data_IF_663182912393
#
_entry.id   IF_663182912393
#
_cell.length_a   1.000
_cell.length_b   1.000
_cell.length_c   1.000
_cell.angle_alpha   90.00
_cell.angle_beta   90.00
_cell.angle_gamma   90.00
#
_symmetry.space_group_name_H-M   'P 1'
#
loop_
_entity.id
_entity.type
_entity.pdbx_description
1 polymer ?
#
# COMPACT_ATOMS: atom_id res chain seq x y z
N UNK A 1 22.91 -19.40 25.97
CA UNK A 1 22.89 -18.05 26.03
C UNK A 1 22.06 -17.61 24.02
N UNK A 2 20.37 -16.61 23.96
CA UNK A 2 20.00 -16.01 23.31
C UNK A 2 19.81 -16.21 21.67
N UNK A 3 18.81 -17.49 21.35
CA UNK A 3 18.14 -16.99 20.25
C UNK A 3 17.43 -15.89 20.17
N UNK A 4 17.85 -15.01 19.58
CA UNK A 4 16.94 -13.93 19.09
C UNK A 4 16.15 -14.00 18.08
N UNK A 5 15.14 -14.29 18.69
CA UNK A 5 14.07 -14.44 17.35
C UNK A 5 13.67 -12.71 16.62
N UNK A 6 14.05 -12.33 15.58
CA UNK A 6 13.69 -12.14 14.36
C UNK A 6 12.30 -11.57 14.32
N UNK A 7 11.44 -11.56 15.70
CA UNK A 7 9.95 -10.65 15.67
C UNK A 7 9.48 -9.76 14.65
N UNK A 8 10.27 -10.00 13.17
CA UNK A 8 9.63 -9.05 12.40
C UNK A 8 8.08 -9.06 12.22
N UNK A 9 7.75 -7.57 12.68
CA UNK A 9 6.20 -7.76 13.03
C UNK A 9 5.15 -8.27 11.66
N UNK A 10 5.00 -9.57 12.16
CA UNK A 10 3.97 -10.11 10.92
C UNK A 10 2.82 -9.83 10.77
N UNK A 11 2.46 -8.90 10.66
CA UNK A 11 1.70 -8.52 10.16
C UNK A 11 0.23 -9.43 9.31
N UNK A 12 -0.59 -10.43 9.80
CA UNK A 12 -1.23 -11.38 9.62
C UNK A 12 -2.50 -10.71 9.31
N UNK A 13 -2.77 -10.46 7.74
CA UNK A 13 -3.99 -9.87 7.22
C UNK A 13 -3.81 -10.27 5.81
N UNK A 14 -5.33 -10.32 4.82
CA UNK A 14 -4.82 -9.82 3.22
C UNK A 14 -3.98 -8.64 3.19
N UNK A 15 -3.87 -8.68 1.82
CA UNK A 15 -3.06 -6.71 1.46
C UNK A 15 -4.59 -6.28 0.86
N UNK A 16 -5.37 -6.70 0.58
CA UNK A 16 -7.07 -6.39 0.30
C UNK A 16 -7.57 -6.02 1.62
N UNK A 17 -7.31 -6.40 3.08
CA UNK A 17 -7.78 -5.61 4.51
C UNK A 17 -7.06 -4.32 4.76
N UNK A 18 -6.33 -4.16 4.12
CA UNK A 18 -5.62 -3.02 4.75
C UNK A 18 -5.34 -1.97 3.72
N UNK A 19 -5.59 -2.07 2.16
CA UNK A 19 -5.64 -1.63 0.47
C UNK A 19 -6.54 -0.83 0.92
N UNK A 20 -6.69 0.66 0.41
CA UNK A 20 -7.29 2.11 1.01
C UNK A 20 -6.86 2.91 -0.48
N UNK A 21 -7.96 3.73 -1.54
CA UNK A 21 -7.28 4.86 -2.31
C UNK A 21 -6.23 5.51 -1.59
N UNK A 22 -5.21 6.32 -2.74
CA UNK A 22 -4.36 7.08 -2.58
C UNK A 22 -4.89 8.37 -2.82
N UNK A 23 -5.16 9.37 -2.63
CA UNK A 23 -5.53 10.55 -2.92
C UNK A 23 -4.21 11.51 -2.97
N UNK A 24 -4.08 12.15 -4.44
CA UNK A 24 -2.37 12.84 -4.77
C UNK A 24 -3.25 14.17 -3.79
N UNK A 25 -2.19 15.05 -3.09
CA UNK A 25 -2.23 16.51 -2.58
C UNK A 25 -1.88 17.29 -4.05
N UNK A 26 -2.47 19.09 -3.75
CA UNK A 26 -2.02 19.50 -4.24
C UNK A 26 -0.32 19.69 -4.43
N UNK A 27 0.23 19.29 -3.72
CA UNK A 27 1.76 20.20 -3.40
C UNK A 27 2.86 18.86 -3.84
N UNK A 28 1.82 17.55 -4.46
CA UNK A 28 2.62 16.47 -4.79
C UNK A 28 3.34 16.61 -6.02
N UNK A 29 4.60 16.13 -6.12
CA UNK A 29 5.48 16.58 -7.73
C UNK A 29 4.55 15.22 -8.72
N UNK A 30 4.92 15.67 -10.03
CA UNK A 30 3.91 15.19 -10.91
C UNK A 30 4.71 13.65 -11.48
N UNK A 31 5.62 13.19 -10.61
CA UNK A 31 6.58 11.88 -10.30
C UNK A 31 5.44 11.15 -9.23
N UNK A 32 4.94 11.27 -8.05
CA UNK A 32 4.61 11.19 -6.66
C UNK A 32 3.05 10.99 -7.61
N UNK A 33 2.40 12.07 -7.97
CA UNK A 33 1.22 11.46 -8.78
C UNK A 33 0.83 10.23 -9.69
N UNK A 34 1.75 10.15 -10.69
CA UNK A 34 2.26 8.68 -11.25
C UNK A 34 2.12 7.68 -10.94
N UNK A 35 2.86 7.74 -9.75
CA UNK A 35 3.06 6.78 -8.78
C UNK A 35 1.39 5.99 -8.38
N UNK A 36 1.04 7.32 -7.66
CA UNK A 36 -0.43 7.42 -7.09
C UNK A 36 -1.39 6.25 -7.75
N UNK A 37 -1.29 6.79 -8.80
CA UNK A 37 -1.98 6.34 -10.37
C UNK A 37 -2.17 4.82 -9.93
N UNK A 38 -0.31 4.32 -10.07
CA UNK A 38 0.05 2.84 -10.68
C UNK A 38 -0.67 2.52 -9.57
N UNK A 39 -0.15 2.57 -8.54
CA UNK A 39 -0.81 1.94 -7.00
C UNK A 39 -2.32 1.34 -6.99
N UNK A 40 -2.89 3.05 -6.99
CA UNK A 40 -4.31 2.63 -7.42
C UNK A 40 -5.05 1.59 -8.20
N UNK A 41 -4.37 1.94 -9.41
CA UNK A 41 -4.99 0.70 -10.74
C UNK A 41 -4.10 -0.43 -10.03
N UNK A 42 -3.30 -0.91 -9.12
CA UNK A 42 -3.30 -2.22 -8.46
C UNK A 42 -3.98 -2.49 -7.84
N UNK A 43 -4.52 -1.66 -7.08
CA UNK A 43 -5.31 -2.25 -5.93
C UNK A 43 -6.71 -2.46 -6.57
N UNK A 44 -7.31 -1.78 -7.82
CA UNK A 44 -8.40 -1.99 -8.31
C UNK A 44 -8.31 -3.08 -8.66
N UNK A 45 -7.17 -3.74 -9.46
CA UNK A 45 -7.03 -5.40 -10.05
C UNK A 45 -6.60 -6.89 -9.22
N UNK A 46 -6.35 -5.75 -8.25
CA UNK A 46 -6.19 -7.06 -7.39
C UNK A 46 -7.65 -6.78 -5.98
N UNK A 47 -8.23 -6.02 -5.24
CA UNK A 47 -9.29 -5.86 -4.45
C UNK A 47 -10.64 -5.34 -4.72
N UNK A 48 -10.44 -4.85 -5.94
CA UNK A 48 -11.70 -4.06 -6.58
C UNK A 48 -11.87 -2.86 -5.72
N UNK A 49 -10.71 -2.12 -5.52
CA UNK A 49 -10.47 -0.73 -4.84
C UNK A 49 -10.40 0.09 -5.94
N UNK A 50 -11.75 0.99 -5.86
CA UNK A 50 -11.85 2.83 -6.61
C UNK A 50 -11.37 3.61 -6.34
N UNK A 51 -11.20 4.64 -7.08
CA UNK A 51 -10.70 5.73 -6.36
C UNK A 51 -11.58 6.89 -6.41
#
# INVERSE_FOLDING_TARGET
MTLGLLSGCATSGNYCDVARVIYASHDDTSETKRQILAENEKMEKLCGVQP
#
